data_IF_101063018361
#
_entry.id   IF_101063018361
#
_cell.length_a   1.000
_cell.length_b   1.000
_cell.length_c   1.000
_cell.angle_alpha   90.00
_cell.angle_beta   90.00
_cell.angle_gamma   90.00
#
_symmetry.space_group_name_H-M   'P 1'
#
loop_
_entity.id
_entity.type
_entity.pdbx_description
1 polymer ?
#
# COMPACT_ATOMS: atom_id res chain seq x y z
N UNK A 1 6.42 -11.20 -19.14
CA UNK A 1 7.97 -10.77 -18.87
C UNK A 1 9.04 -10.51 -20.00
N UNK A 2 8.49 -8.90 -20.05
CA UNK A 2 10.14 -8.13 -20.69
C UNK A 2 10.05 -7.36 -19.96
N UNK A 3 11.42 -7.01 -19.86
CA UNK A 3 12.35 -5.95 -19.45
C UNK A 3 12.87 -5.07 -17.58
N UNK A 4 13.42 -6.05 -17.69
CA UNK A 4 14.55 -4.92 -16.22
C UNK A 4 14.39 -3.62 -16.53
N UNK A 5 14.20 -2.92 -16.17
CA UNK A 5 14.78 -1.49 -15.39
C UNK A 5 15.44 -0.91 -14.70
N UNK A 6 16.81 -1.77 -14.25
CA UNK A 6 17.25 -1.13 -12.95
C UNK A 6 17.63 0.48 -12.75
N UNK A 7 16.65 1.39 -12.79
CA UNK A 7 16.74 2.55 -12.77
C UNK A 7 16.78 3.45 -11.66
N UNK A 8 16.69 2.89 -10.36
CA UNK A 8 16.74 3.49 -9.13
C UNK A 8 18.46 3.12 -8.28
N UNK A 9 19.22 2.26 -8.88
CA UNK A 9 20.38 1.52 -7.98
C UNK A 9 21.38 2.60 -7.35
N UNK A 10 21.64 3.97 -7.88
CA UNK A 10 22.09 4.84 -7.28
C UNK A 10 21.70 5.46 -6.08
N UNK A 11 20.23 5.68 -5.78
CA UNK A 11 20.08 6.12 -4.38
C UNK A 11 20.06 5.44 -2.98
N UNK A 12 19.39 3.92 -3.85
CA UNK A 12 19.68 2.73 -3.07
C UNK A 12 20.72 2.60 -2.31
N UNK A 13 22.03 2.86 -3.02
CA UNK A 13 23.32 2.18 -2.86
C UNK A 13 23.86 3.66 -1.51
N UNK A 14 23.33 4.61 -1.60
CA UNK A 14 23.86 5.72 -0.90
C UNK A 14 23.24 5.16 0.78
N UNK A 15 22.60 4.42 1.14
CA UNK A 15 22.02 4.16 2.15
C UNK A 15 22.85 2.79 2.93
N UNK A 16 24.22 3.27 3.92
CA UNK A 16 24.88 2.45 4.15
C UNK A 16 23.68 0.93 5.36
N UNK A 17 23.81 -0.36 4.64
CA UNK A 17 23.13 -1.53 5.56
C UNK A 17 22.50 -1.96 5.29
N UNK A 18 21.78 -1.77 4.11
CA UNK A 18 20.43 -1.95 3.48
C UNK A 18 20.23 -2.65 2.24
N UNK A 19 20.69 -4.18 2.08
CA UNK A 19 21.32 -4.70 0.85
C UNK A 19 19.45 -5.03 0.07
N UNK A 20 18.75 -3.91 -0.36
CA UNK A 20 17.80 -3.97 -0.85
C UNK A 20 17.62 -3.85 -2.72
N UNK A 21 17.05 -4.34 -3.28
CA UNK A 21 16.72 -3.85 -4.55
C UNK A 21 15.38 -3.48 -5.40
N UNK A 22 15.64 -2.30 -5.68
CA UNK A 22 14.54 -2.05 -6.59
C UNK A 22 14.37 -2.28 -7.81
N UNK A 23 12.66 -2.37 -8.60
CA UNK A 23 12.62 -2.40 -10.11
C UNK A 23 11.27 -1.72 -9.82
N UNK A 24 11.96 -1.20 -11.13
CA UNK A 24 10.38 -0.22 -11.72
C UNK A 24 9.78 -0.79 -13.27
N UNK A 25 8.43 -0.54 -12.99
CA UNK A 25 8.51 -0.36 -14.58
C UNK A 25 7.26 -0.10 -15.18
N UNK A 26 6.85 0.70 -16.32
CA UNK A 26 6.18 1.72 -16.79
C UNK A 26 4.51 0.88 -17.36
N UNK A 27 4.88 -0.28 -16.96
CA UNK A 27 3.45 -1.41 -17.50
C UNK A 27 3.57 -2.13 -16.55
N UNK A 28 2.52 -3.02 -16.16
CA UNK A 28 1.87 -4.33 -15.81
C UNK A 28 1.10 -5.15 -16.98
N UNK A 29 0.96 -6.02 -17.35
CA UNK A 29 0.22 -7.11 -17.41
C UNK A 29 0.30 -8.11 -17.52
N UNK A 30 0.44 -8.56 -16.30
CA UNK A 30 0.39 -9.85 -15.36
C UNK A 30 0.42 -9.56 -14.01
N UNK A 31 0.16 -8.26 -13.36
CA UNK A 31 0.04 -7.57 -12.45
C UNK A 31 -1.02 -8.87 -11.62
N UNK A 32 -0.49 -8.73 -9.84
CA UNK A 32 -1.53 -9.11 -8.91
C UNK A 32 -1.44 -8.68 -8.05
N UNK A 33 -2.79 -8.63 -7.35
CA UNK A 33 -2.78 -7.97 -5.86
C UNK A 33 -3.31 -9.13 -5.26
N UNK A 34 -3.48 -8.70 -3.74
CA UNK A 34 -4.53 -10.09 -2.60
C UNK A 34 -5.24 -11.15 -3.80
N UNK A 35 -5.09 -12.16 -2.99
CA UNK A 35 -6.41 -12.70 -3.19
C UNK A 35 -6.29 -13.22 -4.57
N UNK A 36 -5.04 -13.17 -5.52
CA UNK A 36 -4.85 -13.35 -7.29
C UNK A 36 -6.02 -12.81 -8.29
N UNK A 37 -6.28 -11.27 -7.43
CA UNK A 37 -7.36 -10.37 -8.33
C UNK A 37 -5.83 -10.04 -9.31
N UNK A 38 -6.05 -9.11 -10.38
CA UNK A 38 -5.52 -8.70 -11.34
C UNK A 38 -4.86 -7.22 -11.17
N UNK A 39 -3.77 -7.35 -10.60
CA UNK A 39 -3.56 -5.85 -10.96
C UNK A 39 -3.17 -5.02 -12.19
N UNK A 40 -3.62 -4.84 -13.14
CA UNK A 40 -2.80 -4.78 -14.97
C UNK A 40 -3.03 -2.65 -14.68
N UNK A 41 -2.09 -2.64 -15.70
CA UNK A 41 -2.28 -0.74 -16.49
C UNK A 41 -1.45 -0.65 -17.37
N UNK A 42 -1.34 0.23 -17.86
CA UNK A 42 -0.54 0.87 -18.51
C UNK A 42 0.16 1.93 -18.39
N UNK A 43 0.40 2.86 -19.46
CA UNK A 43 1.83 4.43 -19.26
C UNK A 43 0.78 5.08 -18.14
N UNK A 44 2.19 5.76 -17.25
CA UNK A 44 1.76 6.49 -16.57
C UNK A 44 1.26 6.74 -15.14
N UNK A 45 1.53 4.55 -15.00
CA UNK A 45 0.95 4.26 -13.28
C UNK A 45 2.52 3.65 -13.46
N UNK A 46 2.57 3.55 -11.70
CA UNK A 46 3.64 3.55 -10.99
C UNK A 46 3.34 1.65 -10.48
N UNK A 47 4.56 1.08 -11.04
CA UNK A 47 4.58 -0.04 -10.55
C UNK A 47 6.19 -0.29 -9.76
N UNK A 48 6.18 -0.61 -8.78
CA UNK A 48 7.30 -0.72 -8.19
C UNK A 48 7.23 -2.07 -7.33
N UNK A 49 8.74 -2.95 -7.46
CA UNK A 49 8.65 -3.69 -6.42
C UNK A 49 10.01 -4.09 -5.73
N UNK A 50 10.35 -3.88 -4.43
CA UNK A 50 11.19 -3.95 -3.48
C UNK A 50 11.33 -4.91 -3.16
N UNK A 51 13.05 -5.59 -3.16
CA UNK A 51 13.06 -7.02 -2.33
C UNK A 51 13.96 -6.56 -1.28
N UNK A 52 12.92 -6.64 0.23
CA UNK A 52 13.83 -6.38 1.25
C UNK A 52 14.62 -8.05 2.13
N UNK A 53 15.77 -7.88 2.39
CA UNK A 53 16.00 -9.20 3.05
C UNK A 53 15.47 -9.27 4.75
N UNK A 54 14.95 -10.61 4.07
CA UNK A 54 14.07 -11.38 5.74
C UNK A 54 14.32 -11.18 6.64
N UNK A 55 16.46 -10.88 6.97
CA UNK A 55 16.79 -10.44 7.76
C UNK A 55 16.88 -9.74 8.71
N UNK A 56 16.36 -8.31 7.89
CA UNK A 56 16.35 -6.72 8.12
C UNK A 56 15.25 -6.94 8.91
N UNK A 57 13.79 -7.17 7.65
CA UNK A 57 12.54 -7.28 8.59
C UNK A 57 12.35 -8.09 9.54
N UNK A 58 13.37 -9.72 9.88
CA UNK A 58 13.27 -10.20 11.28
C UNK A 58 13.52 -9.54 12.83
N UNK A 59 14.63 -8.20 12.32
CA UNK A 59 15.28 -7.64 13.60
C UNK A 59 14.08 -6.50 13.87
N UNK A 60 12.99 -6.20 13.63
CA UNK A 60 11.55 -5.42 13.32
C UNK A 60 11.14 -6.24 14.98
N UNK A 61 10.97 -5.12 15.93
CA UNK A 61 10.62 -5.06 17.32
C UNK A 61 9.17 -6.09 17.35
N UNK A 62 8.18 -5.67 16.40
CA UNK A 62 7.50 -5.77 16.80
C UNK A 62 6.70 -6.78 15.03
N UNK A 63 5.18 -7.30 15.77
CA UNK A 63 5.13 -8.87 14.74
C UNK A 63 5.02 -7.87 12.94
N UNK A 64 5.90 -9.41 11.98
CA UNK A 64 5.84 -8.75 10.61
C UNK A 64 4.25 -8.81 9.90
N UNK A 65 3.31 -9.49 11.18
CA UNK A 65 1.46 -8.61 10.11
C UNK A 65 1.60 -7.46 10.38
N UNK A 66 2.23 -6.77 11.28
CA UNK A 66 2.02 -4.88 10.84
C UNK A 66 2.84 -4.26 9.64
N UNK A 67 3.52 -4.80 8.97
CA UNK A 67 4.56 -4.54 8.10
C UNK A 67 3.63 -4.19 6.58
N UNK A 68 2.18 -4.46 6.48
CA UNK A 68 1.24 -3.58 5.44
C UNK A 68 0.95 -2.75 5.80
N UNK A 69 0.24 -2.13 7.03
CA UNK A 69 0.06 -1.23 7.66
C UNK A 69 1.70 -0.25 7.49
N UNK A 70 2.58 -0.42 8.04
CA UNK A 70 3.86 0.25 8.01
C UNK A 70 3.92 0.63 7.06
N UNK A 71 4.20 0.35 5.61
CA UNK A 71 4.52 0.02 4.12
C UNK A 71 3.35 0.98 3.75
N UNK A 72 1.97 1.26 4.18
CA UNK A 72 1.04 1.33 3.61
C UNK A 72 1.25 3.28 4.24
N UNK A 73 1.33 3.33 5.33
CA UNK A 73 1.67 4.85 5.93
C UNK A 73 2.65 5.64 5.42
N UNK A 74 3.65 4.84 4.94
CA UNK A 74 4.62 5.28 4.28
C UNK A 74 5.02 5.74 2.70
N UNK A 75 3.78 4.51 2.33
CA UNK A 75 3.26 4.85 0.69
C UNK A 75 2.31 6.34 0.90
N UNK A 76 1.28 6.06 1.44
CA UNK A 76 0.33 7.63 1.96
C UNK A 76 0.74 8.96 1.94
N UNK A 77 1.95 8.92 2.86
CA UNK A 77 3.00 10.41 3.00
C UNK A 77 3.68 10.33 2.03
N UNK A 78 3.92 9.55 1.18
CA UNK A 78 4.61 9.96 -0.19
C UNK A 78 3.51 10.56 -0.80
N UNK A 79 2.25 9.58 -1.49
CA UNK A 79 1.05 10.44 -2.08
C UNK A 79 0.87 11.86 -1.73
N UNK A 80 0.81 12.10 -0.35
CA UNK A 80 0.57 13.42 0.26
C UNK A 80 1.48 14.42 -0.18
N UNK A 81 2.48 14.24 -0.12
CA UNK A 81 3.60 15.30 -0.36
C UNK A 81 3.79 15.48 -2.51
N UNK A 82 3.03 14.63 -2.92
CA UNK A 82 2.76 14.84 -3.97
C UNK A 82 1.71 15.66 -4.62
N UNK A 83 0.35 15.32 -4.02
CA UNK A 83 -0.35 16.18 -4.16
C UNK A 83 -0.14 17.95 -3.92
N UNK A 84 -1.14 18.42 -5.02
CA UNK A 84 -0.71 20.01 -5.16
C UNK A 84 -1.09 20.88 -4.80
N UNK A 85 -2.22 20.41 -3.27
CA UNK A 85 -2.76 21.58 -2.24
C UNK A 85 -3.53 20.90 -0.75
N UNK A 86 -3.89 21.32 -0.05
CA UNK A 86 -4.07 21.06 0.93
C UNK A 86 -5.35 19.84 0.51
N UNK A 87 -6.45 20.23 0.26
CA UNK A 87 -7.60 19.88 0.12
C UNK A 87 -7.42 18.55 -0.66
N UNK A 88 -7.00 18.31 -1.60
CA UNK A 88 -6.43 16.79 -2.41
C UNK A 88 -5.82 15.93 -1.01
N UNK A 89 -4.67 16.37 -0.16
CA UNK A 89 -3.86 15.94 0.81
C UNK A 89 -4.65 15.37 1.40
N UNK A 90 -5.93 16.13 2.32
CA UNK A 90 -6.68 15.30 3.09
C UNK A 90 -8.24 14.45 2.71
N UNK A 91 -7.63 14.05 1.51
CA UNK A 91 -8.66 13.22 0.60
C UNK A 91 -7.41 11.60 0.89
N UNK A 92 -6.38 12.20 1.40
CA UNK A 92 -5.95 10.43 1.48
C UNK A 92 -6.22 9.57 2.84
N UNK A 93 -6.38 8.45 2.64
CA UNK A 93 -7.05 7.59 3.80
C UNK A 93 -6.38 6.19 3.36
N UNK A 94 -6.18 5.85 4.14
CA UNK A 94 -6.14 4.24 4.95
C UNK A 94 -6.81 3.43 4.89
N UNK A 95 -7.00 2.32 4.02
CA UNK A 95 -7.58 1.32 4.71
C UNK A 95 -7.14 0.02 4.60
N UNK A 96 -8.04 -0.58 5.52
CA UNK A 96 -7.25 -2.13 6.14
C UNK A 96 -7.40 -2.72 5.19
N UNK A 97 -6.47 -4.06 4.68
CA UNK A 97 -5.10 -4.15 6.05
C UNK A 97 -3.98 -3.21 4.92
N UNK A 98 -4.41 -2.60 3.64
CA UNK A 98 -3.24 -2.43 2.21
C UNK A 98 -3.52 -1.80 1.63
N UNK A 99 -4.97 -0.65 1.78
CA UNK A 99 -5.25 0.10 0.71
C UNK A 99 -5.04 1.55 0.64
N UNK A 100 -4.48 2.02 0.01
CA UNK A 100 -4.23 3.22 0.04
C UNK A 100 -5.71 4.38 -0.53
N UNK A 101 -6.16 4.75 -0.14
CA UNK A 101 -7.85 5.75 -0.88
C UNK A 101 -7.68 7.17 -0.71
N UNK A 102 -7.86 7.43 -2.12
CA UNK A 102 -8.37 8.86 -2.64
C UNK A 102 -9.84 9.05 -2.70
N UNK A 103 -10.63 10.19 -1.70
CA UNK A 103 -11.81 9.96 -2.05
C UNK A 103 -12.55 9.21 -2.13
N UNK A 104 -12.25 7.75 -1.33
CA UNK A 104 -13.25 6.61 -1.19
C UNK A 104 -12.76 5.56 -2.21
N UNK A 105 -12.12 6.42 -3.29
CA UNK A 105 -11.54 5.44 -4.39
C UNK A 105 -9.83 4.64 -3.63
N UNK A 106 -9.67 3.81 -4.37
CA UNK A 106 -8.65 3.02 -4.13
C UNK A 106 -7.39 3.37 -5.01
N UNK A 107 -6.36 3.92 -4.31
CA UNK A 107 -5.52 4.96 -5.45
C UNK A 107 -3.86 4.04 -5.44
N UNK A 108 -3.83 3.27 -4.32
CA UNK A 108 -2.71 2.54 -4.17
C UNK A 108 -2.80 0.96 -3.44
N UNK A 109 -2.16 0.11 -4.12
CA UNK A 109 -2.13 -1.20 -2.72
C UNK A 109 -0.77 -1.86 -2.90
N UNK A 110 -0.54 -2.25 -1.87
CA UNK A 110 0.65 -3.31 -1.23
C UNK A 110 0.15 -4.36 -1.58
N UNK A 111 1.54 -5.65 -1.92
CA UNK A 111 1.35 -6.96 -1.77
C UNK A 111 3.00 -7.21 -1.32
N UNK A 112 2.84 -8.02 -0.44
CA UNK A 112 4.36 -8.78 0.27
C UNK A 112 4.22 -10.30 0.21
N UNK A 113 5.05 -10.42 -0.59
CA UNK A 113 5.27 -11.99 -0.94
C UNK A 113 6.44 -12.69 -0.29
N UNK A 114 6.65 -13.69 -0.06
CA UNK A 114 8.37 -13.82 0.57
C UNK A 114 8.78 -14.99 -0.83
N UNK A 115 9.92 -14.87 -1.04
CA UNK A 115 10.42 -15.33 -2.53
C UNK A 115 10.39 -16.94 -1.73
N UNK A 116 10.71 -17.82 -2.87
CA UNK A 116 10.98 -18.90 -2.93
C UNK A 116 11.99 -19.68 -1.89
N UNK A 117 13.30 -18.78 -1.33
CA UNK A 117 13.97 -18.97 -0.76
C UNK A 117 13.79 -19.00 0.26
N UNK A 118 12.89 -17.72 1.45
CA UNK A 118 12.67 -17.38 2.28
C UNK A 118 13.71 -16.37 2.91
N UNK A 119 14.66 -15.71 1.35
CA UNK A 119 15.76 -14.79 1.45
C UNK A 119 15.16 -13.37 1.85
N UNK A 120 13.87 -13.13 0.95
CA UNK A 120 13.56 -11.83 0.71
C UNK A 120 12.24 -11.93 0.89
N UNK A 121 11.56 -10.49 1.06
CA UNK A 121 10.07 -10.04 1.12
C UNK A 121 10.14 -9.42 -0.08
N UNK A 122 9.60 -9.69 -1.12
CA UNK A 122 8.92 -8.72 -2.41
C UNK A 122 8.07 -8.10 -2.33
N UNK A 123 7.55 -6.60 -1.97
CA UNK A 123 6.99 -5.54 -1.64
C UNK A 123 6.98 -4.98 -2.92
N UNK A 124 5.97 -5.82 -3.49
CA UNK A 124 4.71 -4.79 -4.99
C UNK A 124 3.83 -3.88 -4.33
N UNK A 125 4.14 -2.52 -4.67
CA UNK A 125 3.40 -1.45 -5.05
C UNK A 125 3.16 -0.86 -6.06
N UNK A 126 1.91 -0.67 -6.16
CA UNK A 126 1.13 0.10 -7.42
C UNK A 126 0.29 1.17 -6.85
N UNK A 127 0.38 2.71 -7.94
CA UNK A 127 -0.37 3.60 -7.89
C UNK A 127 -0.90 4.11 -8.89
N UNK A 128 -2.15 4.07 -8.79
CA UNK A 128 -2.99 4.77 -10.03
C UNK A 128 -2.58 6.22 -10.03
N UNK A 129 -1.21 6.91 -11.11
CA UNK A 129 -0.99 8.30 -11.42
C UNK A 129 -1.69 8.71 -11.79
N UNK A 130 -1.36 8.21 -13.32
CA UNK A 130 -2.43 8.78 -14.18
C UNK A 130 -3.85 8.13 -14.68
N UNK A 131 -4.25 7.24 -14.41
CA UNK A 131 -5.46 6.54 -14.27
C UNK A 131 -5.59 5.13 -13.78
N UNK A 132 -6.92 5.28 -13.51
CA UNK A 132 -7.84 4.17 -12.54
C UNK A 132 -8.52 3.00 -13.00
N UNK A 133 -8.12 1.58 -13.02
CA UNK A 133 -8.33 0.75 -13.60
C UNK A 133 -10.01 1.06 -13.72
N UNK A 134 -10.79 0.06 -14.69
CA UNK A 134 -12.25 -0.22 -14.89
C UNK A 134 -12.45 -0.86 -14.20
N UNK A 135 -13.37 -0.99 -12.77
CA UNK A 135 -14.27 -1.60 -12.07
C UNK A 135 -15.03 -2.48 -12.73
N UNK A 136 -15.28 -3.75 -12.96
CA UNK A 136 -16.50 -3.99 -13.54
C UNK A 136 -17.83 -4.01 -12.64
N UNK A 137 -18.82 -3.90 -13.80
CA UNK A 137 -20.47 -3.99 -12.80
C UNK A 137 -20.36 -5.31 -11.99
N UNK A 138 -20.16 -6.47 -12.07
CA UNK A 138 -19.99 -7.78 -11.94
C UNK A 138 -18.76 -8.43 -10.99
N UNK A 139 -19.06 -9.78 -10.33
CA UNK A 139 -17.71 -10.20 -10.09
C UNK A 139 -17.61 -9.99 -8.46
N UNK A 140 -15.81 -10.45 -7.88
CA UNK A 140 -15.54 -9.97 -6.83
C UNK A 140 -15.29 -8.40 -6.18
N UNK A 141 -15.16 -7.32 -7.40
CA UNK A 141 -14.41 -6.41 -7.41
C UNK A 141 -15.67 -5.82 -7.90
N UNK A 142 -16.99 -6.05 -7.91
CA UNK A 142 -18.08 -4.75 -8.49
C UNK A 142 -18.69 -3.74 -7.15
N UNK A 143 -18.97 -2.81 -7.53
CA UNK A 143 -18.71 -1.82 -6.54
C UNK A 143 -17.98 -0.79 -5.60
N UNK A 144 -16.60 -1.56 -5.98
CA UNK A 144 -15.62 -0.74 -5.73
C UNK A 144 -15.09 0.55 -6.22
N UNK A 145 -14.58 1.73 -5.28
CA UNK A 145 -13.84 2.91 -6.27
C UNK A 145 -13.06 2.83 -6.58
N UNK A 146 -12.33 3.43 -7.44
CA UNK A 146 -11.04 3.47 -7.99
C UNK A 146 -10.58 4.90 -8.18
N UNK A 147 -9.50 5.11 -7.78
CA UNK A 147 -8.88 6.60 -8.07
C UNK A 147 -7.29 6.72 -8.45
N UNK A 148 -7.61 7.72 -9.44
CA UNK A 148 -6.02 7.90 -9.56
C UNK A 148 -5.57 9.74 -9.25
N UNK A 149 -4.37 9.76 -8.90
CA UNK A 149 -3.98 11.33 -8.74
C UNK A 149 -4.09 12.04 -9.43
N UNK A 150 -3.90 12.18 -11.14
CA UNK A 150 -4.63 12.74 -11.81
C UNK A 150 -5.69 13.80 -11.63
N UNK A 151 -6.21 13.00 -11.04
CA UNK A 151 -8.22 13.80 -10.47
C UNK A 151 -8.08 14.53 -9.82
N UNK A 152 -6.81 14.39 -9.23
CA UNK A 152 -6.28 15.95 -8.20
C UNK A 152 -5.66 17.20 -8.67
N UNK A 153 -5.87 17.00 -10.04
CA UNK A 153 -5.03 18.36 -10.73
C UNK A 153 -2.91 18.13 -10.48
N UNK A 154 -3.23 16.63 -10.68
CA UNK A 154 -1.54 16.90 -10.95
C UNK A 154 -1.08 16.89 -12.28
N UNK A 155 -1.74 16.81 -13.55
CA UNK A 155 -1.71 17.70 -15.03
C UNK A 155 -0.79 18.51 -14.97
N UNK A 156 0.31 18.70 -15.15
CA UNK A 156 1.04 19.93 -15.60
C UNK A 156 1.69 19.99 -14.65
N UNK A 157 2.40 19.04 -13.45
CA UNK A 157 4.36 18.88 -13.28
C UNK A 157 4.61 18.21 -14.13
N UNK A 158 5.94 19.18 -14.54
CA UNK A 158 6.74 18.78 -15.49
C UNK A 158 7.59 17.31 -15.12
N UNK A 159 7.80 16.32 -16.47
CA UNK A 159 8.61 15.52 -15.47
C UNK A 159 7.72 14.22 -15.39
N UNK A 160 8.30 12.86 -14.91
CA UNK A 160 7.65 11.80 -14.80
C UNK A 160 6.93 11.41 -13.44
N UNK A 161 6.09 11.85 -12.96
CA UNK A 161 5.31 12.01 -11.86
C UNK A 161 5.68 9.98 -11.11
N UNK A 162 5.11 9.16 -12.19
CA UNK A 162 5.60 7.70 -11.61
C UNK A 162 6.71 7.58 -11.12
N UNK A 163 7.64 7.71 -12.10
CA UNK A 163 8.81 7.42 -11.74
C UNK A 163 9.43 8.38 -10.67
N UNK A 164 8.97 9.30 -10.21
CA UNK A 164 9.66 10.62 -8.98
C UNK A 164 8.95 9.75 -7.85
N UNK A 165 7.86 9.42 -7.68
CA UNK A 165 6.75 9.05 -6.22
C UNK A 165 7.69 7.37 -6.48
N UNK A 166 7.91 6.91 -7.28
CA UNK A 166 8.63 5.65 -7.15
C UNK A 166 10.10 5.64 -6.34
N UNK A 167 10.35 6.57 -6.86
CA UNK A 167 11.70 6.82 -5.80
C UNK A 167 11.96 7.41 -4.58
N UNK A 168 10.94 8.41 -4.62
CA UNK A 168 10.26 8.93 -3.22
C UNK A 168 9.96 7.72 -2.05
N UNK A 169 8.90 6.89 -2.77
CA UNK A 169 8.80 5.73 -2.28
C UNK A 169 10.11 4.61 -1.49
N UNK A 170 10.40 4.21 -2.80
CA UNK A 170 11.85 3.76 -2.24
C UNK A 170 12.95 4.22 -1.38
N UNK A 171 12.79 5.06 -1.21
CA UNK A 171 13.33 5.99 -0.18
C UNK A 171 13.23 6.42 0.79
N UNK A 172 12.03 6.19 1.28
CA UNK A 172 11.11 6.88 2.14
C UNK A 172 11.12 5.41 3.14
N UNK A 173 11.02 3.85 2.20
CA UNK A 173 10.96 2.48 2.74
C UNK A 173 12.36 2.31 3.05
N UNK A 174 13.99 2.46 2.59
CA UNK A 174 15.15 2.13 2.82
C UNK A 174 15.39 2.75 3.70
N UNK A 175 15.17 3.95 3.99
CA UNK A 175 15.63 5.22 5.18
C UNK A 175 14.86 4.66 6.32
N UNK A 176 13.61 4.26 6.63
CA UNK A 176 12.85 3.71 7.58
C UNK A 176 13.89 2.49 7.64
N UNK A 177 13.97 1.41 7.21
CA UNK A 177 14.86 0.36 7.56
C UNK A 177 16.19 0.36 7.52
N UNK A 178 17.21 1.85 7.61
CA UNK A 178 18.19 1.85 7.78
C UNK A 178 18.21 2.17 9.48
N UNK A 179 17.14 2.46 10.35
CA UNK A 179 17.39 2.66 11.43
C UNK A 179 17.32 3.92 12.28
N UNK A 180 16.79 4.55 11.71
CA UNK A 180 16.55 6.03 12.37
C UNK A 180 15.12 6.23 13.70
N UNK A 181 14.63 5.45 13.59
CA UNK A 181 13.51 5.09 14.40
C UNK A 181 13.06 3.12 15.06
N UNK A 182 13.34 3.33 16.27
CA UNK A 182 12.98 2.20 16.77
C UNK A 182 11.35 2.12 17.13
N UNK A 183 10.88 1.88 15.88
CA UNK A 183 8.94 1.49 16.00
C UNK A 183 8.82 0.53 16.48
N UNK A 184 7.72 0.59 17.67
CA UNK A 184 6.89 -0.26 18.73
C UNK A 184 5.64 -1.05 17.44
N UNK A 185 5.01 -2.08 18.09
CA UNK A 185 3.13 -1.83 17.76
C UNK A 185 2.68 -1.07 17.75
N UNK A 186 2.63 -0.23 18.84
CA UNK A 186 1.96 0.62 19.13
C UNK A 186 1.88 2.00 18.52
N UNK A 187 3.15 2.54 17.86
CA UNK A 187 4.16 3.47 17.20
C UNK A 187 3.61 2.97 15.61
N UNK A 188 3.12 1.62 15.20
CA UNK A 188 3.31 1.90 13.70
C UNK A 188 1.19 1.34 13.88
N UNK A 189 0.79 0.94 14.73
CA UNK A 189 -0.56 1.74 14.71
C UNK A 189 -1.05 3.29 14.85
N UNK A 190 -0.51 3.52 16.01
CA UNK A 190 -0.97 5.21 16.03
C UNK A 190 -0.56 5.62 15.05
N UNK A 191 0.70 5.43 14.12
CA UNK A 191 1.03 6.23 12.81
C UNK A 191 0.13 5.85 11.78
N UNK A 192 -0.77 4.95 11.64
CA UNK A 192 -1.08 4.19 10.76
C UNK A 192 -3.18 4.90 11.08
N UNK A 193 -3.20 4.93 12.11
CA UNK A 193 -4.57 4.96 12.24
C UNK A 193 -4.92 6.40 12.62
N UNK A 194 -3.77 7.68 12.37
CA UNK A 194 -4.18 8.95 11.73
C UNK A 194 -4.63 9.70 10.46
N UNK A 195 -4.07 8.13 9.35
CA UNK A 195 -4.88 8.35 8.22
C UNK A 195 -6.05 7.44 8.07
N UNK A 196 -6.19 6.35 9.23
CA UNK A 196 -6.86 5.33 8.90
C UNK A 196 -8.84 6.07 8.56
N UNK A 197 -9.33 5.00 7.83
CA UNK A 197 -11.01 5.04 7.95
C UNK A 197 -11.32 4.55 9.01
N UNK A 198 -12.33 5.19 9.81
CA UNK A 198 -13.68 4.79 10.94
C UNK A 198 -14.40 5.43 10.15
N UNK A 199 -15.14 4.20 11.15
CA UNK A 199 -16.98 4.29 11.43
C UNK A 199 -17.58 3.85 9.72
N UNK A 200 -17.22 3.36 8.93
CA UNK A 200 -17.38 3.32 7.60
C UNK A 200 -18.15 1.57 7.78
N UNK A 201 -19.06 1.55 6.90
CA UNK A 201 -19.43 -0.04 6.69
C UNK A 201 -18.79 -0.96 5.57
N UNK A 202 -17.96 -1.74 5.92
CA UNK A 202 -17.46 -2.89 4.83
C UNK A 202 -18.45 -3.75 4.67
N UNK A 203 -18.56 -4.46 3.71
CA UNK A 203 -19.10 -5.96 2.85
C UNK A 203 -18.38 -6.91 3.25
N UNK A 204 -17.93 -7.95 3.80
CA UNK A 204 -17.46 -9.07 3.85
C UNK A 204 -17.43 -9.81 2.98
N UNK A 205 -16.32 -10.88 2.89
CA UNK A 205 -15.81 -11.81 1.64
C UNK A 205 -17.04 -13.12 1.68
N UNK A 206 -17.82 -13.20 3.02
CA UNK A 206 -18.33 -14.50 3.40
C UNK A 206 -19.54 -13.71 3.51
N UNK A 207 -20.12 -12.68 3.07
CA UNK A 207 -21.40 -11.90 3.46
C UNK A 207 -21.34 -11.52 4.45
N UNK A 208 -22.57 -10.49 4.76
CA UNK A 208 -22.95 -9.83 5.82
C UNK A 208 -22.01 -8.21 5.73
N UNK A 209 -22.15 -7.41 6.55
CA UNK A 209 -21.31 -6.21 6.88
C UNK A 209 -20.75 -5.31 8.19
N UNK A 210 -19.56 -5.02 8.58
CA UNK A 210 -19.30 -4.87 9.37
C UNK A 210 -18.57 -3.58 9.81
N UNK A 211 -18.49 -3.15 10.60
CA UNK A 211 -18.18 -1.64 10.69
C UNK A 211 -16.15 -1.79 11.99
N UNK A 212 -15.29 -1.07 11.51
CA UNK A 212 -13.98 -1.30 12.03
C UNK A 212 -14.07 -0.38 13.13
N UNK A 213 -13.98 -0.86 14.46
CA UNK A 213 -13.30 -0.84 15.81
C UNK A 213 -11.89 -0.44 16.14
N UNK A 214 -11.31 -1.08 16.18
CA UNK A 214 -9.98 -0.95 16.37
C UNK A 214 -8.66 -1.64 15.98
N UNK A 215 -7.59 -1.48 15.66
CA UNK A 215 -7.00 -2.69 15.70
C UNK A 215 -5.83 -3.24 16.94
N UNK A 216 -5.67 -4.28 16.76
CA UNK A 216 -5.27 -5.29 18.03
C UNK A 216 -3.44 -4.97 17.62
N UNK A 217 -2.51 -5.34 18.53
CA UNK A 217 -1.11 -5.12 18.27
C UNK A 217 -0.87 -6.08 17.50
N UNK A 218 -1.08 -7.24 16.99
CA UNK A 218 -0.60 -7.97 15.88
C UNK A 218 -0.86 -8.02 14.71
N UNK A 219 -2.12 -6.54 14.09
CA UNK A 219 -2.29 -5.83 13.26
C UNK A 219 -3.65 -6.52 13.04
N UNK A 220 -4.36 -7.57 13.67
CA UNK A 220 -5.61 -7.70 13.22
C UNK A 220 -6.83 -6.95 13.56
N UNK A 221 -8.00 -6.47 12.95
CA UNK A 221 -8.61 -5.82 12.92
C UNK A 221 -10.09 -5.86 13.58
N UNK A 222 -10.50 -5.44 14.92
CA UNK A 222 -11.65 -5.34 15.69
C UNK A 222 -12.19 -4.73 14.59
N UNK A 223 -13.61 -6.10 14.64
CA UNK A 223 -15.21 -5.12 14.07
C UNK A 223 -15.86 -5.43 14.41
N UNK A 224 -17.14 -4.57 14.78
CA UNK A 224 -18.10 -5.21 15.09
C UNK A 224 -19.17 -5.66 13.50
N UNK A 225 -19.94 -7.04 13.71
CA UNK A 225 -20.72 -7.53 13.09
C UNK A 225 -22.26 -6.45 12.58
N UNK A 226 -22.79 -6.17 12.15
CA UNK A 226 -24.28 -5.38 11.68
C UNK A 226 -25.01 -6.45 11.93
N UNK A 227 -24.75 -7.49 11.46
CA UNK A 227 -26.26 -8.63 11.58
C UNK A 227 -26.21 -9.18 13.00
N UNK A 228 -25.64 -9.69 13.88
CA UNK A 228 -25.21 -10.20 15.11
C UNK A 228 -24.91 -9.37 16.30
N UNK A 229 -24.60 -7.63 15.87
CA UNK A 229 -24.59 -6.78 17.08
C UNK A 229 -22.43 -7.44 17.55
N UNK A 230 -22.76 -8.35 17.24
CA UNK A 230 -21.14 -8.86 18.22
C UNK A 230 -20.05 -8.45 17.59
N UNK A 231 -18.75 -8.27 18.25
CA UNK A 231 -17.44 -7.91 18.13
C UNK A 231 -16.62 -9.15 17.79
N UNK A 232 -15.79 -9.07 16.52
CA UNK A 232 -15.05 -10.19 15.98
C UNK A 232 -13.52 -9.54 15.46
N UNK A 233 -12.45 -10.45 15.25
CA UNK A 233 -10.80 -9.96 14.83
C UNK A 233 -11.15 -10.47 13.30
N UNK A 234 -10.78 -9.85 12.91
CA UNK A 234 -10.27 -10.00 11.41
C UNK A 234 -8.46 -10.29 10.99
N UNK A 235 -8.24 -11.21 10.06
CA UNK A 235 -6.88 -11.06 9.34
C UNK A 235 -7.12 -10.61 7.93
N UNK A 236 -6.00 -10.09 7.63
CA UNK A 236 -5.63 -10.08 6.28
C UNK A 236 -6.05 -10.21 4.70
N UNK A 237 -6.88 -11.14 4.69
CA UNK A 237 -7.94 -11.36 3.70
C UNK A 237 -9.56 -11.16 3.97
N UNK A 238 -9.69 -10.30 4.81
CA UNK A 238 -11.92 -10.68 4.77
C UNK A 238 -12.52 -9.90 4.34
N UNK A 239 -11.82 -8.52 3.54
CA UNK A 239 -12.81 -7.12 3.42
C UNK A 239 -12.52 -7.00 1.96
N UNK A 240 -14.12 -7.05 1.28
CA UNK A 240 -14.18 -5.97 0.02
C UNK A 240 -14.31 -4.52 -0.14
#
# INVERSE_FOLDING_TARGET
MRTLLASSRRDLLSQKGVDALALSAGSQIQGRGTSGRAWMGGAGNMFLTLALPARTLSALTYPITLLPLRMGTLIAREIVRFLPNPEAQAKVQLKWPNDVLLDDGKVSGLLIEMDGTCSYYLVGIGVNVAQAPHVPSLGADRGRRAACLAQCGLAGRGGDTAKDLSIAIAVSITTWLGGSQEDTADSVIADWEKLATWGKVYDLRDGGAVVPLALETDGRLRVRDLTSGATRLLTAEYLH
#
